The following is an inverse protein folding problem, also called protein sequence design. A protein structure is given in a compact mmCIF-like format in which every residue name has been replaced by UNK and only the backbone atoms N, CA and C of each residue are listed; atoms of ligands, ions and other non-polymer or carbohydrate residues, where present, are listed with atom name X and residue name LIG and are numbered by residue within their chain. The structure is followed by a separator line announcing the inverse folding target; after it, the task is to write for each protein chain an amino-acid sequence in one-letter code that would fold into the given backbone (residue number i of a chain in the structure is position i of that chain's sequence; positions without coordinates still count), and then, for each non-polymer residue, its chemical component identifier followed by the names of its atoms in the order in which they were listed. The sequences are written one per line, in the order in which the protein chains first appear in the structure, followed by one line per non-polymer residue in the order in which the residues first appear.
data_IF_133637648274
#
_entry.id   IF_133637648274
#
_cell.length_a   1.000
_cell.length_b   1.000
_cell.length_c   1.000
_cell.angle_alpha   90.00
_cell.angle_beta   90.00
_cell.angle_gamma   90.00
#
_symmetry.space_group_name_H-M   'P 1'
#
loop_
_entity.id
_entity.type
_entity.pdbx_description
1 polymer ?
#
# COMPACT_ATOMS: atom_id res chain seq x y z
N UNK A 1 20.83 6.72 19.89
CA UNK A 1 20.34 5.05 19.14
C UNK A 1 19.30 4.85 18.46
N UNK A 2 19.48 5.35 17.34
CA UNK A 2 18.62 5.78 16.41
C UNK A 2 18.69 4.17 15.49
N UNK A 3 17.78 3.37 16.33
CA UNK A 3 18.14 2.02 15.74
C UNK A 3 17.00 0.97 16.04
N UNK A 4 15.85 1.48 16.73
CA UNK A 4 14.64 0.56 16.68
C UNK A 4 13.98 1.03 15.14
N UNK A 5 13.15 0.17 14.14
CA UNK A 5 12.25 0.36 13.39
C UNK A 5 10.94 0.20 14.04
N UNK A 6 9.67 1.47 13.88
CA UNK A 6 8.70 1.60 14.61
C UNK A 6 7.90 -0.05 13.94
N UNK A 7 8.10 -0.95 13.81
CA UNK A 7 7.74 -2.04 13.70
C UNK A 7 6.19 -2.19 13.79
N UNK A 8 5.59 -1.59 14.95
CA UNK A 8 4.40 -1.53 15.48
C UNK A 8 3.47 -0.63 14.47
N UNK A 9 4.19 0.35 14.51
CA UNK A 9 3.24 1.80 13.21
C UNK A 9 3.35 0.74 11.66
N UNK A 10 4.35 0.38 11.44
CA UNK A 10 4.51 -0.26 10.20
C UNK A 10 3.01 -1.33 10.02
N UNK A 11 3.16 -2.35 10.72
CA UNK A 11 2.31 -3.55 11.10
C UNK A 11 0.68 -3.26 10.65
N UNK A 12 0.78 -1.84 11.78
CA UNK A 12 -0.69 -1.28 11.93
C UNK A 12 -0.89 -0.86 10.32
N UNK A 13 0.07 -0.61 9.88
CA UNK A 13 -0.43 0.19 8.03
C UNK A 13 -0.33 -1.18 6.94
N UNK A 14 -0.15 -2.31 7.51
CA UNK A 14 -0.21 -3.58 6.87
C UNK A 14 -1.43 -4.50 7.15
N UNK A 15 -2.26 -3.89 8.49
CA UNK A 15 -2.92 -4.98 8.94
C UNK A 15 -4.42 -4.76 8.17
N UNK A 16 -4.33 -4.08 6.96
CA UNK A 16 -5.47 -4.28 6.03
C UNK A 16 -5.37 -4.92 5.21
N UNK A 17 -6.80 -6.02 4.44
CA UNK A 17 -6.60 -6.87 3.61
C UNK A 17 -6.45 -5.98 2.32
N UNK A 18 -7.16 -5.32 1.95
CA UNK A 18 -6.59 -4.23 0.89
C UNK A 18 -5.32 -3.85 0.62
N UNK A 19 -5.16 -2.70 1.34
CA UNK A 19 -3.76 -2.41 1.61
C UNK A 19 -2.85 -3.25 1.42
N UNK A 20 -2.54 -4.85 1.55
CA UNK A 20 -1.85 -5.44 1.31
C UNK A 20 -1.93 -5.94 0.03
N UNK A 21 -3.37 -6.09 -1.04
CA UNK A 21 -2.90 -6.55 -2.23
C UNK A 21 -2.99 -5.31 -2.45
N UNK A 22 -3.01 -4.10 -2.33
CA UNK A 22 -2.27 -2.98 -3.08
C UNK A 22 -0.65 -3.04 -3.34
N UNK A 23 -0.27 -3.29 -1.97
CA UNK A 23 1.53 -3.47 -2.17
C UNK A 23 1.41 -4.85 -2.62
N UNK A 24 1.27 -5.59 -2.86
CA UNK A 24 1.54 -7.33 -3.32
C UNK A 24 1.45 -6.50 -5.47
N UNK A 25 0.51 -5.93 -5.57
CA UNK A 25 0.48 -5.53 -7.03
C UNK A 25 1.57 -4.54 -7.12
N UNK A 26 2.18 -4.22 -6.39
CA UNK A 26 3.04 -3.03 -6.49
C UNK A 26 4.98 -3.83 -6.50
N UNK A 27 4.53 -4.64 -5.47
CA UNK A 27 5.65 -5.80 -4.77
C UNK A 27 6.94 -5.79 -5.89
N UNK A 28 6.55 -5.88 -7.50
CA UNK A 28 7.42 -6.25 -8.41
C UNK A 28 8.75 -5.07 -9.18
N UNK A 29 7.93 -3.88 -8.44
CA UNK A 29 8.66 -2.89 -8.92
C UNK A 29 8.02 -1.73 -10.21
N UNK A 30 7.64 -2.27 -10.82
CA UNK A 30 7.20 -1.99 -12.37
C UNK A 30 6.27 -0.64 -11.86
N UNK A 31 5.84 0.20 -12.41
CA UNK A 31 5.38 0.91 -12.89
C UNK A 31 3.77 0.45 -13.49
N UNK A 32 2.76 0.40 -12.63
CA UNK A 32 1.72 -0.04 -13.23
C UNK A 32 1.16 1.44 -13.38
N UNK A 33 -0.25 1.48 -14.81
CA UNK A 33 -1.25 2.39 -15.04
C UNK A 33 -2.13 2.24 -14.01
N UNK A 34 -2.75 3.24 -13.50
CA UNK A 34 -4.04 3.08 -12.14
C UNK A 34 -5.03 2.11 -12.41
N UNK A 35 -5.42 1.81 -13.87
CA UNK A 35 -6.52 0.56 -14.38
C UNK A 35 -6.15 -0.40 -13.45
N UNK A 36 -4.86 -0.66 -14.05
CA UNK A 36 -4.20 -2.21 -13.88
C UNK A 36 -3.90 -2.46 -12.45
N UNK A 37 -2.96 -1.31 -12.08
CA UNK A 37 -3.46 -1.51 -10.41
C UNK A 37 -4.49 -2.05 -9.33
N UNK A 38 -5.47 -1.16 -9.81
CA UNK A 38 -7.11 -1.17 -9.44
C UNK A 38 -7.50 -3.00 -9.36
N UNK A 39 -7.21 -3.54 -11.02
CA UNK A 39 -7.84 -4.63 -11.25
C UNK A 39 -6.90 -5.98 -10.71
N UNK A 40 -5.66 -5.68 -10.30
CA UNK A 40 -4.80 -6.37 -9.68
C UNK A 40 -5.06 -6.30 -8.63
N UNK A 41 -5.28 -4.65 -7.60
CA UNK A 41 -5.65 -5.66 -6.64
C UNK A 41 -7.00 -5.66 -6.09
N UNK A 42 -8.25 -5.83 -6.90
CA UNK A 42 -9.57 -5.99 -6.76
C UNK A 42 -10.00 -5.62 -6.03
N UNK A 43 -9.87 -3.61 -6.17
CA UNK A 43 -10.97 -2.52 -6.33
C UNK A 43 -10.67 -1.58 -6.76
N UNK A 44 -11.60 -0.66 -6.39
CA UNK A 44 -12.27 0.40 -7.28
C UNK A 44 -11.24 1.24 -7.42
N UNK A 45 -10.85 1.98 -8.62
CA UNK A 45 -9.96 2.83 -8.88
C UNK A 45 -9.36 4.52 -7.32
N UNK A 46 -10.65 4.12 -7.05
CA UNK A 46 -11.04 5.12 -6.08
C UNK A 46 -10.44 4.98 -4.59
N UNK A 47 -11.01 3.44 -4.02
CA UNK A 47 -10.01 2.05 -3.22
C UNK A 47 -8.65 2.39 -3.37
N UNK A 48 -8.26 2.11 -3.88
CA UNK A 48 -6.92 2.13 -4.62
C UNK A 48 -6.14 3.47 -3.87
N UNK A 49 -6.46 4.23 -4.78
CA UNK A 49 -6.59 6.00 -4.50
C UNK A 49 -6.57 6.30 -2.95
N UNK A 50 -7.51 5.79 -2.15
CA UNK A 50 -7.43 6.25 -0.98
C UNK A 50 -6.03 5.19 0.07
N UNK A 51 -6.15 4.21 -0.16
CA UNK A 51 -5.10 3.31 0.56
C UNK A 51 -4.29 3.88 0.11
N UNK A 52 -3.50 4.37 -1.09
CA UNK A 52 -2.43 4.70 -1.49
C UNK A 52 -1.84 6.03 -0.91
N UNK A 53 -2.79 6.99 -0.58
CA UNK A 53 -2.81 8.34 0.28
C UNK A 53 -2.53 7.92 1.56
N UNK A 54 -3.08 7.12 2.45
CA UNK A 54 -2.78 6.85 3.69
C UNK A 54 -1.29 6.47 3.86
N UNK A 55 -0.63 5.32 2.88
CA UNK A 55 0.57 4.63 2.55
C UNK A 55 1.78 6.20 2.79
N UNK A 56 1.30 6.94 1.80
CA UNK A 56 2.23 8.36 1.61
C UNK A 56 2.09 9.06 2.42
N UNK A 57 0.96 9.23 3.50
CA UNK A 57 0.82 10.33 4.18
C UNK A 57 1.64 9.80 5.89
N UNK A 58 1.55 7.85 5.47
CA UNK A 58 2.62 7.51 6.65
C UNK A 58 4.12 7.59 6.18
N UNK A 59 4.94 7.44 4.80
CA UNK A 59 5.69 7.60 4.73
C UNK A 59 6.55 6.72 4.02
N UNK A 60 5.70 6.12 3.34
CA UNK A 60 5.71 4.85 3.09
C UNK A 60 5.39 5.15 1.46
#
# INVERSE_FOLDING_TARGET
MEGDADIARTAALFADPARVRVLLALADGRALAASVLAAEARLSAQGVSAHLAKLRAAGL
#
